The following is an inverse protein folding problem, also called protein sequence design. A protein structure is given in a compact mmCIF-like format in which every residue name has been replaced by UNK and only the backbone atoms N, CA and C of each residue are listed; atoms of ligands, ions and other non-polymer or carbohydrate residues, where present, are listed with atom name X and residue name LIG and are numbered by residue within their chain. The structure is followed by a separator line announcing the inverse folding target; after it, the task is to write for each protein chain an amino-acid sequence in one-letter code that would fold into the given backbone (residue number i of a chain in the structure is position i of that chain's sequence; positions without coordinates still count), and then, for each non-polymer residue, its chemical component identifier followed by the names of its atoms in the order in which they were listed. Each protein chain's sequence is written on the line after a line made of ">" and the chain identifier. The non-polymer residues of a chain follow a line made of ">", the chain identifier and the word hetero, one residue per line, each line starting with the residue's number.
data_IF_677404050198
#
_entry.id   IF_677404050198
#
_cell.length_a   1.000
_cell.length_b   1.000
_cell.length_c   1.000
_cell.angle_alpha   90.00
_cell.angle_beta   90.00
_cell.angle_gamma   90.00
#
_symmetry.space_group_name_H-M   'P 1'
#
loop_
_entity.id
_entity.type
_entity.pdbx_description
1 polymer ?
#
# COMPACT_ATOMS: atom_id res chain seq x y z
N UNK A 1 18.87 5.73 -31.11
CA UNK A 1 18.97 6.45 -29.46
C UNK A 1 18.99 4.81 -29.11
N UNK A 2 20.39 4.46 -28.68
CA UNK A 2 19.80 2.40 -27.97
C UNK A 2 19.30 2.33 -27.13
N UNK A 3 18.21 1.83 -27.12
CA UNK A 3 17.17 1.72 -26.33
C UNK A 3 17.61 0.30 -25.52
N UNK A 4 18.97 0.70 -24.76
CA UNK A 4 19.27 -0.14 -23.50
C UNK A 4 18.02 -0.91 -22.21
N UNK A 5 17.62 -2.08 -22.04
CA UNK A 5 17.25 -2.66 -20.74
C UNK A 5 18.15 -1.78 -19.56
N UNK A 6 17.24 -0.99 -18.85
CA UNK A 6 17.80 -0.92 -17.60
C UNK A 6 17.26 -1.33 -16.91
N UNK A 7 17.85 -1.96 -15.61
CA UNK A 7 17.41 -2.18 -14.30
C UNK A 7 16.81 -1.22 -13.69
N UNK A 8 15.74 -1.75 -12.83
CA UNK A 8 15.09 -0.62 -12.45
C UNK A 8 13.86 0.29 -12.82
N UNK A 9 14.01 0.28 -14.31
CA UNK A 9 12.82 0.86 -14.55
C UNK A 9 11.50 0.56 -14.53
N UNK A 10 10.76 0.89 -13.57
CA UNK A 10 9.36 0.54 -13.28
C UNK A 10 8.31 0.53 -14.35
N UNK A 11 8.44 1.45 -15.76
CA UNK A 11 7.55 1.84 -16.33
C UNK A 11 7.79 0.53 -17.21
N UNK A 12 9.15 0.15 -17.98
CA UNK A 12 9.48 -0.78 -18.68
C UNK A 12 8.69 -2.30 -18.23
N UNK A 13 9.37 -2.69 -16.31
CA UNK A 13 9.15 -3.71 -15.68
C UNK A 13 7.61 -3.75 -16.10
N UNK A 14 6.39 -2.78 -15.69
CA UNK A 14 5.51 -2.68 -15.43
C UNK A 14 4.76 -3.36 -16.90
N UNK A 15 5.02 -2.55 -18.00
CA UNK A 15 4.97 -2.86 -19.15
C UNK A 15 5.75 -4.57 -19.76
N UNK A 16 6.40 -4.97 -19.33
CA UNK A 16 6.69 -6.43 -19.51
C UNK A 16 5.56 -7.72 -19.07
N UNK A 17 5.40 -7.25 -17.22
CA UNK A 17 4.54 -7.58 -17.14
C UNK A 17 3.05 -8.35 -17.99
N UNK A 18 2.44 -6.84 -18.35
CA UNK A 18 1.52 -6.74 -18.71
C UNK A 18 1.46 -7.82 -20.18
N UNK A 19 2.37 -7.43 -20.61
CA UNK A 19 2.64 -8.16 -22.06
C UNK A 19 2.65 -9.90 -21.61
N UNK A 20 3.47 -10.26 -20.69
CA UNK A 20 3.64 -11.64 -20.45
C UNK A 20 1.76 -12.05 -20.16
N UNK A 21 1.19 -11.54 -19.14
CA UNK A 21 0.02 -12.05 -18.89
C UNK A 21 -0.87 -12.14 -19.99
N UNK A 22 -0.84 -10.92 -20.96
CA UNK A 22 -1.66 -11.06 -22.40
C UNK A 22 -1.41 -12.37 -23.27
N UNK A 23 -0.22 -12.65 -22.95
CA UNK A 23 0.30 -13.74 -23.78
C UNK A 23 0.07 -15.09 -23.59
N UNK A 24 -0.18 -15.02 -22.27
CA UNK A 24 -0.25 -16.34 -21.30
C UNK A 24 -1.85 -16.81 -21.70
N UNK A 25 -2.79 -15.22 -21.70
CA UNK A 25 -4.31 -15.60 -22.12
C UNK A 25 -4.52 -15.99 -23.34
N UNK A 26 -3.86 -15.46 -24.50
CA UNK A 26 -3.90 -15.75 -25.73
C UNK A 26 -3.38 -17.45 -26.54
N UNK A 27 -2.06 -17.49 -25.67
CA UNK A 27 -1.31 -19.09 -25.78
C UNK A 27 -0.52 -18.39 -27.08
N UNK A 28 0.08 -17.29 -26.89
CA UNK A 28 1.05 -16.99 -27.70
C UNK A 28 2.17 -17.23 -27.69
N UNK A 29 3.21 -16.53 -28.29
CA UNK A 29 4.68 -16.58 -27.71
C UNK A 29 5.47 -15.09 -27.61
N UNK A 30 5.77 -15.24 -26.69
CA UNK A 30 6.77 -13.33 -26.50
C UNK A 30 7.55 -12.84 -27.54
N UNK A 31 8.14 -14.22 -28.32
CA UNK A 31 8.95 -13.74 -29.13
C UNK A 31 8.35 -13.83 -30.54
N UNK A 32 7.10 -13.90 -30.85
CA UNK A 32 6.55 -13.75 -31.92
C UNK A 32 6.54 -11.99 -32.49
N UNK A 33 6.76 -12.44 -33.72
CA UNK A 33 6.97 -11.24 -34.72
C UNK A 33 6.12 -9.98 -34.53
N UNK A 34 4.66 -10.44 -33.95
CA UNK A 34 3.76 -9.23 -34.15
C UNK A 34 3.91 -8.94 -32.52
N UNK A 35 3.99 -9.20 -31.93
CA UNK A 35 4.60 -9.21 -30.07
C UNK A 35 5.71 -7.82 -29.91
N UNK A 36 6.72 -8.33 -30.74
CA UNK A 36 8.23 -7.28 -30.62
C UNK A 36 7.99 -6.40 -31.72
N UNK A 37 6.85 -6.29 -32.77
CA UNK A 37 7.21 -5.33 -33.78
C UNK A 37 5.68 -4.37 -34.25
N UNK A 38 5.09 -4.56 -33.17
CA UNK A 38 3.33 -4.38 -33.47
C UNK A 38 3.23 -4.09 -32.36
N UNK A 39 3.04 -4.83 -31.14
CA UNK A 39 2.34 -4.48 -30.15
C UNK A 39 3.31 -3.55 -28.87
N UNK A 40 4.93 -4.31 -28.39
CA UNK A 40 5.91 -3.75 -27.85
C UNK A 40 6.10 -1.93 -28.20
N UNK A 41 5.94 -1.40 -29.34
CA UNK A 41 6.35 -0.20 -29.80
C UNK A 41 5.51 0.56 -29.27
N UNK A 42 3.84 0.57 -29.29
CA UNK A 42 2.70 0.58 -28.95
C UNK A 42 2.05 0.19 -27.64
N UNK A 43 2.53 -0.37 -26.40
CA UNK A 43 2.36 -1.08 -25.41
C UNK A 43 1.45 0.00 -24.75
N UNK A 44 1.16 1.03 -24.39
CA UNK A 44 0.91 2.25 -23.90
C UNK A 44 -0.52 2.71 -24.48
N UNK A 45 -0.52 2.74 -25.70
CA UNK A 45 -1.63 2.72 -26.27
C UNK A 45 -3.02 1.78 -26.75
N UNK A 46 -1.91 0.35 -26.69
CA UNK A 46 -2.21 -1.08 -26.57
C UNK A 46 -3.25 -1.14 -25.36
N UNK A 47 -2.80 -1.06 -24.25
CA UNK A 47 -3.32 -0.91 -22.93
C UNK A 47 -4.43 0.17 -22.57
N UNK A 48 -4.96 1.30 -23.40
CA UNK A 48 -5.75 2.18 -23.44
C UNK A 48 -7.00 1.48 -24.31
N UNK A 49 -6.50 1.28 -25.38
CA UNK A 49 -7.44 0.03 -26.56
C UNK A 49 -8.43 -0.51 -25.67
N UNK A 50 -7.93 -0.92 -24.99
CA UNK A 50 -9.41 -2.32 -24.09
C UNK A 50 -9.63 -1.45 -23.14
N UNK A 51 -9.50 -0.22 -22.39
CA UNK A 51 -10.59 0.90 -21.82
C UNK A 51 -11.62 1.02 -22.29
N UNK A 52 -10.98 1.42 -23.81
CA UNK A 52 -11.62 2.39 -25.01
C UNK A 52 -13.09 1.77 -25.20
N UNK A 53 -12.52 0.91 -25.56
CA UNK A 53 -13.68 -0.69 -26.04
C UNK A 53 -14.70 -0.98 -24.93
N UNK A 54 -14.14 -1.34 -23.50
CA UNK A 54 -15.35 -1.32 -22.63
C UNK A 54 -15.82 -0.42 -22.04
N UNK A 55 -15.36 0.95 -22.24
CA UNK A 55 -15.92 1.91 -22.27
C UNK A 55 -17.45 2.55 -23.03
N UNK A 56 -16.93 2.06 -24.56
CA UNK A 56 -17.61 2.05 -25.82
C UNK A 56 -18.72 1.13 -25.89
N UNK A 57 -18.55 -0.06 -24.89
CA UNK A 57 -19.83 -1.02 -24.57
C UNK A 57 -20.27 -0.57 -23.40
N UNK A 58 -20.33 0.70 -22.51
CA UNK A 58 -21.07 0.91 -21.67
C UNK A 58 -20.47 -0.17 -20.32
N UNK A 59 -19.18 -0.92 -20.56
CA UNK A 59 -19.04 -2.03 -19.57
C UNK A 59 -18.20 -1.54 -18.42
N UNK A 60 -18.83 -0.81 -17.78
CA UNK A 60 -18.02 0.04 -16.53
C UNK A 60 -16.76 -0.98 -15.89
N UNK A 61 -15.98 -0.51 -15.39
CA UNK A 61 -14.77 -1.20 -14.65
C UNK A 61 -15.47 -1.58 -13.80
N UNK A 62 -15.67 -2.28 -13.04
CA UNK A 62 -16.01 -3.02 -11.69
C UNK A 62 -15.08 -2.60 -11.00
N UNK A 63 -15.07 -1.67 -9.60
CA UNK A 63 -14.42 -1.27 -8.75
C UNK A 63 -13.71 -2.39 -7.84
N UNK A 64 -12.29 -2.41 -8.17
CA UNK A 64 -11.64 -3.49 -7.12
C UNK A 64 -11.93 -3.30 -6.10
N UNK A 65 -12.42 -1.79 -5.21
CA UNK A 65 -12.43 -1.34 -3.92
C UNK A 65 -12.97 -2.03 -3.25
N UNK A 66 -12.16 -3.02 -2.06
CA UNK A 66 -12.56 -3.96 -1.03
C UNK A 66 -13.33 -2.93 -0.08
N UNK A 67 -14.73 -2.76 -0.10
CA UNK A 67 -15.02 -2.17 1.60
C UNK A 67 -14.24 -2.56 2.72
N UNK A 68 -13.57 -1.83 3.15
CA UNK A 68 -12.58 -2.53 4.17
C UNK A 68 -13.51 -3.19 5.22
N UNK A 69 -12.92 -4.02 6.11
CA UNK A 69 -13.54 -4.77 7.17
C UNK A 69 -14.35 -4.07 8.17
N UNK A 70 -15.60 -4.30 8.65
CA UNK A 70 -15.53 -3.38 10.16
C UNK A 70 -15.09 -3.27 11.26
N UNK A 71 -14.34 -2.66 11.52
CA UNK A 71 -13.23 -2.97 13.00
C UNK A 71 -13.76 -3.02 14.02
N UNK A 72 -14.71 -2.42 14.21
CA UNK A 72 -16.06 -2.06 15.57
C UNK A 72 -15.65 -2.92 17.01
N UNK A 73 -15.33 -4.42 16.16
CA UNK A 73 -15.54 -5.41 17.40
C UNK A 73 -14.08 -5.61 17.91
N UNK A 74 -13.22 -5.10 16.81
CA UNK A 74 -11.67 -4.79 17.55
C UNK A 74 -11.41 -3.73 17.95
N UNK A 75 -12.16 -2.64 17.62
CA UNK A 75 -12.30 -1.47 18.75
C UNK A 75 -12.35 -1.57 19.81
N UNK A 76 -13.92 -2.21 19.89
CA UNK A 76 -14.35 -2.58 21.24
C UNK A 76 -13.59 -3.59 22.24
N UNK A 77 -12.83 -4.22 21.75
CA UNK A 77 -11.86 -5.25 22.37
C UNK A 77 -10.30 -4.24 23.36
N UNK A 78 -9.89 -3.27 21.97
CA UNK A 78 -9.01 -2.44 22.34
C UNK A 78 -9.54 -1.72 23.39
N UNK A 79 -10.68 -0.63 23.33
CA UNK A 79 -11.08 -0.02 24.62
C UNK A 79 -11.41 -0.43 25.71
N UNK A 80 -11.99 -1.93 26.00
CA UNK A 80 -12.07 -2.64 26.80
C UNK A 80 -10.85 -3.16 27.48
N UNK A 81 -9.56 -3.12 26.81
CA UNK A 81 -8.03 -4.02 27.27
C UNK A 81 -7.75 -2.33 27.92
N UNK A 82 -7.68 -1.47 27.14
CA UNK A 82 -7.40 0.10 27.44
C UNK A 82 -8.00 0.30 28.76
N UNK A 83 -9.50 0.28 29.20
CA UNK A 83 -9.95 0.31 30.87
C UNK A 83 -9.31 -0.56 31.81
N UNK A 84 -9.29 -2.04 31.32
CA UNK A 84 -9.17 -2.93 32.24
C UNK A 84 -7.40 -2.59 32.66
N UNK A 85 -6.49 -2.32 31.58
CA UNK A 85 -4.88 -2.08 32.04
C UNK A 85 -5.02 -0.59 32.35
N UNK A 86 -5.93 -0.09 32.85
CA UNK A 86 -5.64 1.56 33.27
C UNK A 86 -4.80 2.15 32.18
N UNK A 87 -4.73 2.18 31.03
CA UNK A 87 -3.82 3.05 29.97
C UNK A 87 -3.79 3.65 30.38
N UNK A 88 -4.65 4.41 30.89
CA UNK A 88 -4.74 6.40 30.91
C UNK A 88 -4.04 6.38 32.13
N UNK A 89 -3.71 5.50 32.54
CA UNK A 89 -3.04 6.40 34.20
C UNK A 89 -1.68 5.89 34.31
N UNK A 90 -0.81 6.97 34.76
CA UNK A 90 0.46 6.39 34.55
C UNK A 90 0.75 6.17 35.83
N UNK A 91 1.11 4.78 36.42
CA UNK A 91 1.43 3.33 36.96
C UNK A 91 2.74 3.43 36.89
N UNK A 92 3.66 3.47 38.02
CA UNK A 92 5.06 2.91 38.43
C UNK A 92 5.27 1.48 38.40
N UNK A 93 5.46 1.25 37.20
CA UNK A 93 6.11 -0.53 37.18
C UNK A 93 4.98 -1.18 35.56
N UNK A 94 4.13 -0.26 35.10
CA UNK A 94 3.74 -0.70 34.35
C UNK A 94 4.71 -0.04 32.58
N UNK A 95 5.88 -0.82 32.42
CA UNK A 95 6.56 -0.63 31.18
C UNK A 95 6.43 -2.19 30.70
N UNK A 96 5.87 -1.75 29.52
CA UNK A 96 5.83 -3.26 28.24
C UNK A 96 7.76 -3.00 27.71
N UNK A 97 8.13 -3.13 28.70
CA UNK A 97 9.76 -3.07 28.01
C UNK A 97 10.10 -1.46 27.80
N UNK A 98 9.00 -0.01 28.09
CA UNK A 98 9.55 1.30 27.50
C UNK A 98 9.75 1.95 28.94
N UNK A 99 10.05 1.92 29.73
CA UNK A 99 10.33 3.22 30.99
C UNK A 99 10.18 4.43 30.61
N UNK A 100 8.88 5.23 30.27
CA UNK A 100 9.12 6.82 30.27
C UNK A 100 9.30 6.96 31.33
N UNK A 101 10.39 8.16 31.51
CA UNK A 101 10.38 8.71 32.68
C UNK A 101 9.04 9.77 33.50
N UNK A 102 8.64 9.65 34.36
CA UNK A 102 7.71 10.01 34.81
C UNK A 102 7.76 12.07 35.12
N UNK A 103 7.51 12.26 33.44
CA UNK A 103 7.78 13.73 33.83
C UNK A 103 7.16 14.59 34.15
N UNK A 104 5.66 13.96 34.45
CA UNK A 104 4.91 14.50 35.52
C UNK A 104 5.54 15.51 36.84
N UNK A 105 5.69 13.73 37.67
CA UNK A 105 6.54 14.24 39.18
C UNK A 105 7.94 15.21 39.31
N UNK A 106 8.31 14.45 38.26
CA UNK A 106 10.00 15.55 37.59
C UNK A 106 9.71 16.79 37.57
N UNK A 107 8.90 16.84 36.69
CA UNK A 107 8.23 18.52 36.46
C UNK A 107 7.55 19.42 37.70
N UNK A 108 6.92 18.42 38.54
CA UNK A 108 6.40 18.93 40.23
C UNK A 108 7.82 19.16 40.92
N UNK A 109 8.53 18.40 40.70
CA UNK A 109 9.18 18.74 41.57
C UNK A 109 10.88 19.46 41.53
N UNK A 110 10.79 19.79 40.32
CA UNK A 110 11.24 21.07 39.57
C UNK A 110 10.76 22.69 39.66
N UNK A 111 9.13 22.31 40.03
CA UNK A 111 8.68 23.72 39.96
C UNK A 111 8.72 24.13 41.37
N UNK A 112 8.83 22.58 42.64
CA UNK A 112 9.17 23.04 44.10
C UNK A 112 10.48 23.66 44.42
N UNK A 113 11.59 22.84 43.77
CA UNK A 113 12.83 23.36 43.64
C UNK A 113 13.31 24.74 43.38
N UNK A 114 12.65 25.17 42.48
CA UNK A 114 13.01 26.64 41.80
C UNK A 114 13.78 26.56 40.90
N UNK A 115 14.39 25.60 40.24
CA UNK A 115 14.67 25.33 38.93
C UNK A 115 14.00 24.91 37.77
N UNK A 116 13.60 25.97 36.78
CA UNK A 116 13.22 26.34 36.01
C UNK A 116 14.29 25.79 34.78
#
# INVERSE_FOLDING_TARGET
>A
IDGRWKPGDLLQEHYNHFLEEQILHSGGNFDDHFYHHTISLNVHNFLHLKEEIEAAYELHHHTKSHTSPHLHDEFKLLLKTFQDKELHLFRSGHSLGHHADNLFDNGYKHLQEGNM
#
